data_IF_857524466631
#
_entry.id   IF_857524466631
#
_cell.length_a   1.000
_cell.length_b   1.000
_cell.length_c   1.000
_cell.angle_alpha   90.00
_cell.angle_beta   90.00
_cell.angle_gamma   90.00
#
_symmetry.space_group_name_H-M   'P 1'
#
loop_
_entity.id
_entity.type
_entity.pdbx_description
1 polymer ?
#
# COMPACT_ATOMS: atom_id res chain seq x y z
N UNK A 1 -3.26 17.42 -0.45
CA UNK A 1 -2.65 16.75 0.75
C UNK A 1 -1.30 16.71 0.98
N UNK A 2 -0.85 17.60 1.16
CA UNK A 2 1.27 16.83 1.66
C UNK A 2 0.96 15.68 2.25
N UNK A 3 2.24 15.10 2.05
CA UNK A 3 3.01 13.90 2.29
C UNK A 3 2.83 13.53 3.61
N UNK A 4 3.38 14.06 4.36
CA UNK A 4 3.35 14.63 6.10
C UNK A 4 2.09 14.15 6.32
N UNK A 5 1.08 15.10 5.78
CA UNK A 5 -0.20 14.96 6.12
C UNK A 5 -0.70 13.19 6.05
N UNK A 6 -0.53 13.09 5.04
CA UNK A 6 -1.11 12.02 4.53
C UNK A 6 -0.61 10.73 5.46
N UNK A 7 0.58 10.51 5.80
CA UNK A 7 1.40 9.26 6.78
C UNK A 7 0.80 10.07 8.18
N UNK A 8 0.80 11.03 8.53
CA UNK A 8 0.25 11.79 10.06
C UNK A 8 -1.39 10.90 9.87
N UNK A 9 -2.13 10.85 8.65
CA UNK A 9 -3.05 10.59 9.16
C UNK A 9 -3.78 9.55 9.65
N UNK A 10 -3.22 8.92 10.88
CA UNK A 10 -3.27 7.89 11.57
C UNK A 10 -5.57 7.81 11.80
N UNK A 11 -5.74 6.81 11.17
CA UNK A 11 -6.89 6.54 11.94
C UNK A 11 -7.20 5.98 13.31
N UNK A 12 -6.81 6.50 14.33
CA UNK A 12 -6.98 6.70 15.52
C UNK A 12 -7.82 6.22 16.31
N UNK A 13 -8.41 4.95 16.24
CA UNK A 13 -10.26 4.39 17.41
C UNK A 13 -10.48 3.95 16.15
N UNK A 14 -10.28 3.74 15.11
CA UNK A 14 -11.26 2.77 14.45
C UNK A 14 -11.14 1.22 14.99
N UNK A 15 -10.03 0.79 14.25
CA UNK A 15 -9.99 -0.81 14.01
C UNK A 15 -9.83 -0.99 16.07
N UNK A 16 -8.59 -0.44 16.02
CA UNK A 16 -7.76 -0.72 17.50
C UNK A 16 -8.72 -0.74 18.78
N UNK A 17 -9.46 -0.10 18.81
CA UNK A 17 -10.67 0.43 19.59
C UNK A 17 -12.26 -0.76 19.63
N UNK A 18 -12.24 -0.94 18.32
CA UNK A 18 -13.60 -1.85 18.21
C UNK A 18 -13.97 -3.09 19.34
N UNK A 19 -14.98 -3.38 19.26
CA UNK A 19 -15.36 -4.46 19.88
C UNK A 19 -15.82 -6.04 19.16
N UNK A 20 -14.27 -5.86 18.49
CA UNK A 20 -14.11 -7.28 17.58
C UNK A 20 -12.70 -7.84 18.09
N UNK A 21 -12.35 -9.47 17.85
CA UNK A 21 -11.91 -10.28 18.15
C UNK A 21 -10.71 -9.82 17.03
N UNK A 22 -9.81 -9.02 17.73
CA UNK A 22 -8.64 -8.18 17.02
C UNK A 22 -7.21 -9.32 16.88
N UNK A 23 -7.68 -10.64 17.32
CA UNK A 23 -6.84 -11.85 16.43
C UNK A 23 -6.96 -12.29 15.15
N UNK A 24 -8.26 -11.56 14.89
CA UNK A 24 -8.41 -12.45 13.42
C UNK A 24 -8.31 -11.31 12.24
N UNK A 25 -7.71 -11.27 11.49
CA UNK A 25 -7.59 -10.24 10.33
C UNK A 25 -8.12 -11.23 8.31
N UNK A 26 -8.19 -10.36 7.74
CA UNK A 26 -8.77 -10.83 6.39
C UNK A 26 -10.43 -10.52 6.36
N UNK A 27 -10.80 -10.75 5.01
CA UNK A 27 -12.43 -11.07 5.01
C UNK A 27 -12.50 -12.05 5.12
N UNK A 28 -14.13 -12.80 4.69
CA UNK A 28 -14.50 -14.12 4.86
C UNK A 28 -14.27 -14.60 3.21
N UNK A 29 -14.06 -15.73 3.41
CA UNK A 29 -13.50 -16.31 1.49
C UNK A 29 -14.38 -15.76 0.75
N UNK A 30 -13.69 -15.03 -0.08
CA UNK A 30 -14.01 -14.51 -1.46
C UNK A 30 -14.76 -15.66 -2.24
N UNK A 31 -15.81 -15.92 -2.73
CA UNK A 31 -16.53 -17.01 -3.41
C UNK A 31 -15.97 -17.09 -4.72
N UNK A 32 -15.90 -16.52 -5.49
CA UNK A 32 -14.45 -16.25 -7.16
C UNK A 32 -13.51 -15.28 -6.51
N UNK A 33 -12.42 -15.62 -7.05
CA UNK A 33 -11.00 -14.89 -7.31
C UNK A 33 -10.59 -14.61 -8.59
N UNK A 34 -10.73 -13.43 -9.29
CA UNK A 34 -10.19 -12.76 -10.51
C UNK A 34 -8.66 -12.30 -9.93
N UNK A 35 -7.72 -12.27 -10.43
CA UNK A 35 -6.44 -11.58 -10.50
C UNK A 35 -6.49 -10.20 -10.70
N UNK A 36 -5.81 -9.42 -9.68
CA UNK A 36 -5.97 -7.57 -10.11
C UNK A 36 -5.05 -7.27 -11.28
N UNK A 37 -5.96 -6.66 -11.52
CA UNK A 37 -5.10 -5.81 -12.96
C UNK A 37 -4.53 -4.51 -12.73
N UNK A 38 -3.57 -4.10 -13.47
CA UNK A 38 -3.20 -3.02 -13.57
C UNK A 38 -2.98 -2.23 -15.03
N UNK A 39 -3.11 -0.90 -15.09
CA UNK A 39 -3.03 -0.05 -15.96
C UNK A 39 -1.69 0.16 -16.57
N UNK A 40 -1.20 -0.94 -17.32
CA UNK A 40 -0.06 -0.47 -17.59
C UNK A 40 0.23 0.42 -18.96
N UNK A 41 1.58 1.33 -19.10
CA UNK A 41 1.61 1.83 -20.18
C UNK A 41 1.52 1.72 -21.35
N UNK A 42 0.75 2.53 -22.49
CA UNK A 42 0.42 1.40 -23.83
C UNK A 42 1.78 1.26 -24.84
N UNK A 43 2.92 1.81 -24.28
CA UNK A 43 4.24 1.68 -25.30
C UNK A 43 5.17 2.21 -24.37
N UNK A 44 6.73 1.43 -24.36
CA UNK A 44 7.70 1.79 -23.65
C UNK A 44 7.77 0.84 -22.47
N UNK A 45 8.78 1.11 -21.32
CA UNK A 45 9.16 1.56 -20.24
C UNK A 45 7.97 2.41 -19.11
N UNK A 46 7.76 2.11 -18.29
CA UNK A 46 7.12 3.37 -17.35
C UNK A 46 8.13 4.48 -16.92
N UNK A 47 9.15 3.19 -16.70
CA UNK A 47 10.36 3.82 -15.78
C UNK A 47 12.12 3.66 -16.40
N UNK A 48 12.80 4.86 -16.80
CA UNK A 48 13.90 3.94 -17.66
C UNK A 48 15.07 3.34 -17.00
N UNK A 49 15.73 3.02 -17.16
CA UNK A 49 16.69 2.12 -16.68
C UNK A 49 17.96 3.23 -15.86
N UNK A 50 17.71 4.49 -16.13
CA UNK A 50 19.04 5.90 -15.61
C UNK A 50 18.14 6.30 -14.36
N UNK A 51 16.88 6.14 -14.66
CA UNK A 51 15.54 6.99 -13.80
C UNK A 51 16.14 6.47 -12.33
N UNK A 52 16.00 4.95 -12.54
CA UNK A 52 15.84 3.67 -11.46
C UNK A 52 17.21 3.86 -10.81
N UNK A 53 18.49 3.94 -11.90
CA UNK A 53 19.46 4.00 -11.29
C UNK A 53 19.89 5.33 -10.31
N UNK A 54 19.32 6.75 -11.09
CA UNK A 54 19.34 7.29 -10.00
C UNK A 54 18.61 7.54 -8.87
N UNK A 55 17.57 6.99 -8.94
CA UNK A 55 17.03 6.60 -7.41
C UNK A 55 17.69 5.64 -6.51
N UNK A 56 18.30 4.78 -6.93
CA UNK A 56 19.16 3.99 -6.41
C UNK A 56 20.47 4.23 -5.64
N UNK A 57 21.03 5.47 -6.36
CA UNK A 57 21.86 6.50 -5.53
C UNK A 57 21.72 7.52 -5.03
N UNK A 58 20.52 7.72 -5.43
CA UNK A 58 19.87 8.70 -4.09
C UNK A 58 19.43 7.78 -2.46
N UNK A 59 18.78 6.91 -2.56
CA UNK A 59 18.62 5.77 -1.77
C UNK A 59 19.60 5.47 -1.07
N UNK A 60 20.73 5.23 -1.70
CA UNK A 60 22.14 4.80 -1.29
C UNK A 60 21.88 3.16 -1.01
N UNK A 61 20.91 2.67 -1.75
CA UNK A 61 20.77 0.60 -2.49
C UNK A 61 20.07 0.38 -3.85
N UNK A 62 20.35 -0.90 -3.79
CA UNK A 62 20.15 -1.56 -5.09
C UNK A 62 18.40 -1.59 -5.01
N UNK A 63 17.11 -1.41 -5.48
CA UNK A 63 16.09 -2.09 -5.46
C UNK A 63 16.24 -3.56 -5.65
N UNK A 64 15.49 -4.36 -4.60
CA UNK A 64 14.56 -5.74 -4.93
C UNK A 64 14.90 -5.96 -6.52
N UNK A 65 14.91 -7.22 -6.79
CA UNK A 65 14.57 -7.84 -8.25
C UNK A 65 13.30 -7.28 -8.68
N UNK A 66 12.24 -7.48 -7.81
CA UNK A 66 11.15 -8.12 -8.17
C UNK A 66 10.13 -6.60 -8.27
N UNK A 67 10.37 -5.62 -7.22
CA UNK A 67 9.91 -3.95 -7.26
C UNK A 67 10.44 -3.47 -8.34
N UNK A 68 12.07 -3.32 -8.96
CA UNK A 68 12.73 -2.65 -9.58
C UNK A 68 12.39 -2.86 -11.30
N UNK A 69 11.91 -4.23 -11.17
CA UNK A 69 10.98 -4.79 -11.95
C UNK A 69 9.82 -4.26 -12.36
N UNK A 70 8.90 -4.46 -11.30
CA UNK A 70 7.38 -3.56 -11.25
C UNK A 70 7.68 -1.55 -11.63
N UNK A 71 8.68 -1.44 -11.11
CA UNK A 71 8.98 0.06 -11.69
C UNK A 71 8.79 0.52 -12.72
N UNK A 72 9.90 -0.43 -13.71
CA UNK A 72 10.35 -0.36 -14.74
C UNK A 72 8.96 -0.56 -16.13
N UNK A 73 8.37 -1.71 -15.78
CA UNK A 73 6.72 -1.92 -16.50
C UNK A 73 6.03 -0.97 -15.92
N UNK A 74 5.35 -0.76 -14.85
CA UNK A 74 4.45 -0.37 -14.66
C UNK A 74 4.52 0.87 -13.74
N UNK A 75 5.70 1.39 -13.78
CA UNK A 75 5.54 2.78 -13.08
C UNK A 75 5.11 3.32 -11.66
N UNK A 76 4.56 3.05 -11.28
CA UNK A 76 3.48 2.71 -9.77
C UNK A 76 2.03 3.07 -10.18
N UNK A 77 1.57 2.15 -11.03
CA UNK A 77 0.30 2.07 -11.88
C UNK A 77 -0.89 1.64 -10.62
N UNK A 78 -1.80 2.28 -10.60
CA UNK A 78 -2.94 1.84 -10.03
C UNK A 78 -3.58 0.34 -10.38
N UNK A 79 -4.25 -0.21 -9.83
CA UNK A 79 -4.88 -1.20 -10.22
C UNK A 79 -6.06 -0.54 -10.77
N UNK A 80 -6.72 -1.15 -12.18
CA UNK A 80 -7.52 -0.73 -13.18
C UNK A 80 -9.47 -0.41 -11.91
N UNK A 81 -9.50 -1.19 -11.05
CA UNK A 81 -10.49 -1.12 -9.98
C UNK A 81 -9.71 -1.64 -8.58
N UNK A 82 -10.53 -1.99 -7.43
CA UNK A 82 -10.06 -2.08 -6.25
C UNK A 82 -9.18 -3.38 -6.44
N UNK A 83 -8.10 -3.28 -5.68
CA UNK A 83 -7.33 -5.26 -5.22
C UNK A 83 -7.02 -5.54 -3.91
N UNK A 84 -7.96 -6.10 -3.53
CA UNK A 84 -7.86 -6.68 -2.29
C UNK A 84 -6.90 -8.24 -1.91
N UNK A 85 -6.46 -8.00 -0.89
CA UNK A 85 -5.52 -8.70 -0.08
C UNK A 85 -6.74 -9.69 1.03
N UNK A 86 -7.08 -10.47 0.48
CA UNK A 86 -8.24 -11.11 1.49
C UNK A 86 -7.98 -12.03 2.66
N UNK A 87 -6.79 -11.90 2.54
CA UNK A 87 -6.21 -12.64 3.96
C UNK A 87 -5.90 -11.87 5.16
N UNK A 88 -4.99 -10.72 4.65
CA UNK A 88 -5.22 -9.23 5.42
C UNK A 88 -6.42 -8.43 5.55
N UNK A 89 -6.96 -8.50 5.01
CA UNK A 89 -8.22 -7.64 4.54
C UNK A 89 -7.66 -5.93 3.85
N UNK A 90 -6.66 -5.99 3.12
CA UNK A 90 -6.13 -5.05 3.01
C UNK A 90 -6.46 -4.25 1.55
N UNK A 91 -6.77 -3.45 1.66
CA UNK A 91 -7.01 -2.46 -0.23
C UNK A 91 -6.53 -2.01 -0.72
N UNK A 92 -5.68 -2.54 -1.87
CA UNK A 92 -4.93 -1.37 -2.65
C UNK A 92 -6.12 -1.18 -3.71
N UNK A 93 -6.32 0.53 -4.10
CA UNK A 93 -7.21 1.30 -4.68
C UNK A 93 -6.84 2.69 -5.20
N UNK A 94 -5.44 3.03 -5.25
CA UNK A 94 -4.74 3.72 -5.12
C UNK A 94 -3.33 3.74 -6.23
N UNK A 95 -2.39 4.65 -6.97
CA UNK A 95 -1.40 4.41 -7.41
C UNK A 95 -0.10 3.98 -6.08
N UNK A 96 0.90 2.63 -6.35
CA UNK A 96 2.06 2.83 -6.15
C UNK A 96 3.29 4.05 -6.15
N UNK A 97 4.21 4.42 -5.54
CA UNK A 97 5.12 5.50 -5.06
C UNK A 97 5.84 4.56 -6.86
N UNK A 98 6.41 5.93 -7.38
CA UNK A 98 7.02 5.54 -8.76
C UNK A 98 7.87 6.86 -8.76
N UNK A 99 9.03 6.78 -9.70
CA UNK A 99 9.96 7.70 -9.81
C UNK A 99 9.40 8.85 -11.09
N UNK A 100 9.89 10.50 -10.09
CA UNK A 100 9.06 11.74 -10.26
C UNK A 100 10.32 12.71 -10.65
N UNK A 101 10.24 13.65 -11.08
CA UNK A 101 11.71 14.08 -11.46
C UNK A 101 10.89 15.92 -10.35
N UNK A 102 10.19 15.55 -9.89
CA UNK A 102 9.15 16.76 -8.72
C UNK A 102 8.63 16.34 -7.60
N UNK A 103 9.08 16.73 -6.39
CA UNK A 103 8.45 16.08 -5.32
C UNK A 103 7.00 16.14 -5.16
N UNK A 104 6.10 14.99 -5.27
CA UNK A 104 4.84 14.75 -5.32
C UNK A 104 4.36 13.36 -4.39
N UNK A 105 3.16 13.41 -4.09
CA UNK A 105 2.82 12.59 -3.30
C UNK A 105 2.92 10.77 -3.41
N UNK A 106 3.40 10.60 -4.61
CA UNK A 106 3.53 9.29 -4.60
C UNK A 106 4.92 9.43 -5.31
N UNK A 107 5.65 10.17 -5.21
CA UNK A 107 7.40 10.32 -5.05
C UNK A 107 8.29 8.91 -4.77
N UNK A 108 8.80 7.84 -4.70
CA UNK A 108 9.51 7.09 -3.96
C UNK A 108 10.15 7.97 -2.96
N UNK A 109 11.23 9.13 -3.78
CA UNK A 109 12.19 9.15 -2.65
C UNK A 109 11.60 10.15 -1.76
N UNK A 110 10.78 11.23 -2.27
CA UNK A 110 10.42 12.38 -1.48
C UNK A 110 9.42 11.74 -0.32
N UNK A 111 8.45 10.35 -0.79
CA UNK A 111 7.81 9.93 0.36
C UNK A 111 8.29 9.26 1.36
N UNK A 112 9.35 8.32 0.68
CA UNK A 112 10.41 7.80 1.92
C UNK A 112 10.82 8.68 3.20
N UNK A 113 11.35 10.01 2.60
CA UNK A 113 12.08 10.73 3.53
C UNK A 113 11.15 11.10 4.82
N UNK A 114 9.92 11.29 4.26
CA UNK A 114 8.84 12.00 5.20
C UNK A 114 8.38 10.50 6.00
N UNK A 115 8.63 9.50 5.92
CA UNK A 115 7.57 8.06 6.33
C UNK A 115 8.81 7.23 7.20
N UNK A 116 9.78 7.93 7.28
CA UNK A 116 11.11 8.24 8.61
C UNK A 116 10.59 7.31 10.34
N UNK A 117 9.62 8.23 10.79
CA UNK A 117 9.12 7.90 11.80
C UNK A 117 8.15 6.95 11.90
N UNK A 118 7.65 6.56 10.85
CA UNK A 118 7.07 5.16 10.63
C UNK A 118 7.56 4.03 10.25
N UNK A 119 8.61 3.77 9.40
CA UNK A 119 9.72 2.51 8.84
C UNK A 119 11.19 2.79 9.32
N UNK A 120 11.97 1.66 9.76
CA UNK A 120 13.10 2.01 10.17
C UNK A 120 13.76 1.38 8.69
N UNK A 121 14.77 2.40 8.19
CA UNK A 121 15.48 2.63 7.34
C UNK A 121 15.80 1.30 6.19
N UNK A 122 15.23 -0.20 6.97
CA UNK A 122 15.52 -1.42 6.59
C UNK A 122 14.07 -1.79 5.60
N UNK A 123 13.51 -1.04 5.42
CA UNK A 123 12.16 -0.53 4.52
C UNK A 123 12.06 0.60 3.81
N UNK A 124 11.48 0.07 2.73
CA UNK A 124 11.62 1.20 1.65
C UNK A 124 9.94 1.20 1.57
N UNK A 125 8.88 1.83 1.68
CA UNK A 125 7.33 2.51 2.01
C UNK A 125 7.68 2.59 0.51
N UNK A 126 6.36 1.82 -0.52
CA UNK A 126 6.24 1.25 -2.01
C UNK A 126 4.75 1.57 -2.40
N UNK A 127 4.16 2.15 -1.40
CA UNK A 127 2.84 2.37 -1.77
C UNK A 127 1.71 3.07 -0.43
N UNK A 128 1.15 3.93 -0.22
CA UNK A 128 -0.26 3.76 0.78
C UNK A 128 -1.35 3.03 0.29
N UNK A 129 -2.09 2.53 1.05
CA UNK A 129 -3.10 1.23 1.44
C UNK A 129 -4.51 2.03 2.10
N UNK A 130 -5.64 1.71 1.63
CA UNK A 130 -7.01 1.86 2.63
C UNK A 130 -6.55 1.67 4.31
N UNK A 131 -5.88 2.08 5.32
CA UNK A 131 -5.84 2.09 6.45
C UNK A 131 -4.17 2.13 6.90
N UNK A 132 -3.47 2.28 6.37
CA UNK A 132 -2.06 2.18 6.16
C UNK A 132 -1.13 2.16 5.25
N UNK A 133 0.40 1.02 5.17
CA UNK A 133 1.62 1.77 4.26
C UNK A 133 2.09 0.30 3.69
N UNK A 134 1.97 0.04 2.42
CA UNK A 134 2.67 -0.90 1.94
C UNK A 134 4.42 -1.01 2.12
N UNK A 135 5.38 -1.66 2.23
CA UNK A 135 6.52 -1.56 2.39
C UNK A 135 7.60 -2.92 1.71
N UNK A 136 8.65 -2.70 0.69
CA UNK A 136 9.18 -3.99 0.69
C UNK A 136 10.67 -3.70 1.68
N UNK A 137 11.40 -4.86 2.09
CA UNK A 137 12.16 -5.08 3.11
C UNK A 137 13.62 -4.76 2.09
N UNK A 138 14.31 -3.74 2.30
CA UNK A 138 15.50 -3.77 1.62
C UNK A 138 17.02 -3.12 2.11
N UNK A 139 17.12 -4.46 3.56
CA UNK A 139 18.36 -4.46 4.23
C UNK A 139 17.46 -5.72 5.30
N UNK A 140 18.87 -6.73 5.92
CA UNK A 140 18.79 -7.21 6.33
C UNK A 140 18.18 -8.69 5.97
N UNK A 141 17.79 -9.69 6.99
CA UNK A 141 16.99 -10.68 6.45
C UNK A 141 15.41 -11.04 5.37
N UNK A 142 15.27 -11.64 4.44
CA UNK A 142 14.30 -11.63 3.80
C UNK A 142 14.44 -10.36 2.88
N UNK A 143 14.99 -10.06 2.78
CA UNK A 143 15.32 -8.85 1.31
C UNK A 143 14.68 -9.07 0.51
N UNK A 144 14.05 -7.99 -0.26
CA UNK A 144 12.81 -8.51 -1.32
C UNK A 144 11.20 -8.67 -1.13
N UNK A 145 11.02 -9.00 0.58
CA UNK A 145 9.51 -9.10 0.94
C UNK A 145 9.08 -8.24 1.22
N UNK A 146 7.54 -8.35 1.02
CA UNK A 146 6.53 -7.14 1.27
C UNK A 146 5.96 -7.35 2.50
N UNK A 147 5.77 -6.14 3.37
CA UNK A 147 4.60 -5.83 4.42
C UNK A 147 4.24 -4.99 4.70
N UNK A 148 2.96 -5.18 5.50
CA UNK A 148 1.93 -4.16 5.75
C UNK A 148 2.28 -3.41 6.62
N UNK A 149 2.00 -2.10 7.17
CA UNK A 149 2.12 -1.47 8.29
C UNK A 149 0.38 -0.78 8.41
N UNK A 150 -0.17 -1.28 9.26
CA UNK A 150 -1.43 -1.03 9.79
C UNK A 150 -1.33 -0.03 10.75
N UNK A 151 -1.64 1.07 10.27
CA UNK A 151 -1.96 2.61 10.86
C UNK A 151 -2.64 2.41 12.43
N UNK A 152 -3.38 1.77 12.58
CA UNK A 152 -4.54 1.67 13.61
C UNK A 152 -4.45 -0.37 14.14
N UNK A 153 -3.34 -0.36 13.91
CA UNK A 153 -2.86 -1.47 14.39
C UNK A 153 -3.40 -1.84 16.63
N UNK A 154 -3.89 -2.55 16.54
CA UNK A 154 -4.76 -2.81 18.16
C UNK A 154 -2.90 -3.31 18.73
N UNK A 155 -2.15 -4.12 18.39
CA UNK A 155 -1.14 -4.08 19.17
C UNK A 155 -0.26 -3.01 19.06
N UNK A 156 -0.13 -1.63 18.50
CA UNK A 156 0.62 -0.52 19.03
C UNK A 156 0.34 0.15 20.25
N UNK A 157 0.51 -0.66 21.08
CA UNK A 157 0.06 0.21 22.54
C UNK A 157 1.01 0.16 23.23
N UNK A 158 2.35 -0.12 23.02
CA UNK A 158 3.64 0.46 24.10
C UNK A 158 4.37 0.89 23.66
N UNK A 159 4.39 2.67 24.08
CA UNK A 159 5.13 4.03 23.50
C UNK A 159 6.57 3.35 23.70
N UNK A 160 6.75 2.16 24.60
CA UNK A 160 8.34 2.32 25.01
C UNK A 160 9.22 1.34 24.20
N UNK A 161 8.63 0.80 23.22
CA UNK A 161 9.16 -0.24 22.04
C UNK A 161 10.44 0.67 21.53
N UNK A 162 11.49 0.39 21.12
CA UNK A 162 12.52 0.77 20.52
C UNK A 162 11.75 0.58 18.72
N UNK A 163 12.27 1.72 17.94
CA UNK A 163 11.44 1.42 16.89
C UNK A 163 11.61 -0.10 16.19
N UNK A 164 12.97 -0.30 16.27
CA UNK A 164 13.19 -1.97 15.33
C UNK A 164 12.56 -2.65 16.11
N UNK A 165 12.14 -2.71 17.06
CA UNK A 165 11.69 -3.68 17.81
C UNK A 165 9.58 -3.46 17.57
N UNK A 166 9.64 -2.27 17.21
CA UNK A 166 7.97 -2.21 16.91
C UNK A 166 7.91 -2.31 15.47
N UNK A 167 8.43 -2.00 14.84
CA UNK A 167 8.74 -2.64 13.31
C UNK A 167 8.59 -3.94 13.36
N UNK A 168 9.64 -4.56 13.62
CA UNK A 168 9.48 -6.38 13.60
C UNK A 168 8.39 -6.99 14.19
N UNK A 169 7.42 -6.05 15.31
CA UNK A 169 6.01 -6.93 15.89
C UNK A 169 5.03 -6.35 15.12
N UNK A 170 4.58 -4.82 14.51
CA UNK A 170 3.73 -4.57 14.00
C UNK A 170 3.37 -4.87 12.61
N UNK A 171 4.89 -4.75 11.91
CA UNK A 171 4.44 -5.28 10.17
C UNK A 171 4.47 -6.51 9.99
N UNK A 172 3.25 -6.71 9.09
CA UNK A 172 2.51 -7.65 8.61
C UNK A 172 3.08 -8.70 7.15
N UNK A 173 3.87 -9.65 7.05
CA UNK A 173 4.19 -10.38 5.69
C UNK A 173 2.72 -10.10 4.68
N UNK A 174 3.00 -9.81 3.76
CA UNK A 174 2.26 -9.48 2.57
C UNK A 174 2.78 -10.62 1.15
N UNK A 175 4.00 -10.92 1.38
CA UNK A 175 4.86 -11.59 0.18
C UNK A 175 5.86 -11.63 0.32
N UNK A 176 6.54 -12.90 -0.21
CA UNK A 176 7.94 -12.99 -0.36
C UNK A 176 8.82 -12.26 -1.06
N UNK A 177 8.03 -12.10 -2.22
CA UNK A 177 8.34 -10.76 -3.23
C UNK A 177 7.69 -9.56 -3.30
N UNK A 178 7.84 -8.72 -4.41
CA UNK A 178 6.86 -8.03 -5.19
C UNK A 178 5.91 -8.61 -6.04
N UNK A 179 6.37 -9.26 -6.88
CA UNK A 179 5.52 -10.41 -8.10
C UNK A 179 4.21 -11.31 -6.89
N UNK A 180 5.11 -11.78 -5.97
CA UNK A 180 4.23 -13.07 -5.11
C UNK A 180 3.12 -11.93 -4.50
N UNK A 181 3.21 -10.75 -4.10
CA UNK A 181 2.08 -9.93 -3.62
C UNK A 181 1.58 -9.47 -4.15
N UNK A 182 1.56 -8.93 -5.54
CA UNK A 182 0.53 -8.73 -6.84
C UNK A 182 -0.07 -9.93 -7.24
N UNK A 183 0.44 -11.32 -7.05
CA UNK A 183 -0.04 -12.50 -7.40
C UNK A 183 -1.30 -12.96 -6.42
N UNK A 184 -1.28 -12.16 -5.66
CA UNK A 184 -2.05 -12.52 -4.04
C UNK A 184 -3.57 -11.98 -4.03
N UNK A 185 -3.38 -10.38 -5.01
CA UNK A 185 -4.35 -9.53 -4.96
C UNK A 185 -5.60 -10.06 -5.48
N UNK A 186 -6.81 -10.22 -4.97
CA UNK A 186 -8.23 -10.47 -5.82
C UNK A 186 -8.71 -9.22 -6.40
N UNK A 187 -8.68 -9.05 -7.28
CA UNK A 187 -9.64 -7.85 -8.48
C UNK A 187 -11.31 -7.76 -8.07
N UNK A 188 -11.34 -6.32 -7.77
CA UNK A 188 -12.82 -6.37 -7.79
C UNK A 188 -13.76 -7.14 -7.34
N UNK A 189 -13.65 -7.78 -6.19
CA UNK A 189 -14.23 -8.92 -5.79
C UNK A 189 -15.57 -8.01 -5.55
N UNK A 190 -16.37 -8.87 -6.32
CA UNK A 190 -18.18 -8.33 -6.19
C UNK A 190 -18.65 -8.16 -4.19
N UNK A 191 -18.16 -9.16 -3.25
CA UNK A 191 -18.38 -8.90 -2.26
C UNK A 191 -17.99 -7.26 -1.10
N UNK A 192 -17.04 -6.75 -2.13
CA UNK A 192 -17.01 -5.15 -1.48
C UNK A 192 -18.30 -4.32 -1.63
N UNK A 193 -18.65 -4.67 -3.31
CA UNK A 193 -19.75 -3.67 -2.76
C UNK A 193 -20.60 -4.24 -1.87
N UNK A 194 -21.05 -5.43 -1.77
CA UNK A 194 -22.54 -5.89 -1.18
C UNK A 194 -21.97 -5.52 0.50
N UNK A 195 -20.53 -6.03 0.62
CA UNK A 195 -20.63 -5.23 2.46
C UNK A 195 -20.40 -3.60 2.09
N UNK A 196 -19.98 -2.63 1.37
CA UNK A 196 -20.61 -1.84 1.13
C UNK A 196 -22.08 -1.12 0.99
N UNK A 197 -22.42 -1.89 0.71
CA UNK A 197 -23.93 -1.37 0.79
C UNK A 197 -25.04 -1.91 1.80
N UNK A 198 -24.44 -2.83 2.64
CA UNK A 198 -25.20 -3.35 3.73
C UNK A 198 -24.41 -2.74 5.26
N UNK A 199 -23.36 -1.70 5.00
CA UNK A 199 -22.81 -0.91 5.48
C UNK A 199 -23.60 0.63 6.03
N UNK A 200 -24.43 0.34 4.45
CA UNK A 200 -25.37 2.00 4.34
C UNK A 200 -26.99 1.40 4.46
N UNK A 201 -26.96 0.33 4.35
CA UNK A 201 -28.43 0.35 4.61
C UNK A 201 -28.88 -0.25 6.12
N UNK A 202 -27.68 -0.69 6.74
CA UNK A 202 -27.40 -0.83 8.33
C UNK A 202 -27.40 0.76 9.10
N UNK A 203 -26.95 1.14 8.52
CA UNK A 203 -26.96 3.06 8.98
C UNK A 203 -25.96 3.15 9.57
N UNK A 204 -24.71 1.87 9.34
CA UNK A 204 -23.30 2.20 10.10
C UNK A 204 -22.33 3.11 8.93
N UNK A 205 -22.97 3.45 7.30
CA UNK A 205 -22.41 4.17 6.67
C UNK A 205 -23.45 5.54 5.83
N UNK A 206 -23.18 6.51 5.56
CA UNK A 206 -23.59 6.93 4.39
C UNK A 206 -23.42 7.07 2.71
N UNK A 207 -23.75 6.89 2.28
CA UNK A 207 -23.47 7.21 0.39
C UNK A 207 -23.78 8.56 0.63
N UNK A 208 -22.23 8.79 0.08
CA UNK A 208 -21.59 10.24 -0.10
C UNK A 208 -21.57 10.23 -1.90
N UNK A 209 -22.43 11.21 -2.89
CA UNK A 209 -22.17 11.16 -3.84
C UNK A 209 -21.09 11.90 -4.65
N UNK A 210 -20.02 11.35 -5.28
CA UNK A 210 -19.01 11.91 -6.24
C UNK A 210 -19.45 12.70 -7.43
N UNK A 211 -19.32 13.63 -7.37
CA UNK A 211 -19.19 14.61 -8.33
C UNK A 211 -17.92 14.39 -9.72
N UNK A 212 -18.89 13.51 -10.79
CA UNK A 212 -17.39 13.06 -12.07
C UNK A 212 -16.63 14.47 -11.96
N UNK A 213 -15.12 14.17 -11.89
CA UNK A 213 -14.03 15.41 -12.78
C UNK A 213 -14.37 15.08 -13.90
N UNK A 214 -15.04 15.97 -14.64
CA UNK A 214 -15.27 15.46 -16.20
C UNK A 214 -13.70 15.77 -16.40
N UNK A 215 -13.20 14.60 -17.73
CA UNK A 215 -11.80 14.93 -17.79
C UNK A 215 -11.51 16.71 -18.43
N UNK A 216 -10.95 17.29 -17.72
CA UNK A 216 -10.79 18.08 -18.83
C UNK A 216 -9.56 18.21 -20.07
N UNK A 217 -10.69 18.23 -21.49
CA UNK A 217 -10.06 18.33 -22.60
C UNK A 217 -8.68 18.38 -23.22
N UNK A 218 -8.60 17.79 -24.60
CA UNK A 218 -7.64 17.54 -25.53
C UNK A 218 -6.61 18.58 -25.41
#
# INVERSE_FOLDING_TARGET
MPVEVKALLRHHGGIATAAVDQGKRGTRPLQETRPAHFGLPKSGVAVTESQVQGVEEDLGYRLPGAYRSFLKAAGGCAPVGAALDAELGLLVDQPFFTVRDEAAVNDLVYVNKCLRDHLTKDYLGVGFVQGGLLAVKVKGERLGSVWFCAYDDARDVDPSWAPADRVERLLLPCGEDFDAFLSRLAGDPPELETVANLMVDGGFAHSVPVSSVSPVGE
#
